data_IF_579301702110
#
_entry.id   IF_579301702110
#
_cell.length_a   1.000
_cell.length_b   1.000
_cell.length_c   1.000
_cell.angle_alpha   90.00
_cell.angle_beta   90.00
_cell.angle_gamma   90.00
#
_symmetry.space_group_name_H-M   'P 1'
#
loop_
_entity.id
_entity.type
_entity.pdbx_description
1 polymer ?
#
# COMPACT_ATOMS: atom_id res chain seq x y z
N UNK A 1 -8.66 -2.83 -5.77
CA UNK A 1 -8.70 -3.78 -4.90
C UNK A 1 -9.01 -3.71 -3.46
N UNK A 2 -9.40 -4.87 -2.49
CA UNK A 2 -9.16 -4.13 -1.19
C UNK A 2 -7.84 -5.30 -0.79
N UNK A 3 -6.92 -4.23 0.35
CA UNK A 3 -6.36 -4.87 0.89
C UNK A 3 -6.37 -4.22 2.69
N UNK A 4 -5.35 -4.66 3.36
CA UNK A 4 -5.23 -4.28 4.83
C UNK A 4 -3.78 -3.28 4.65
N UNK A 5 -3.47 -2.15 4.87
CA UNK A 5 -2.35 -1.69 5.23
C UNK A 5 -2.06 -1.29 6.71
N UNK A 6 -0.37 -0.92 6.13
CA UNK A 6 -0.03 -0.31 7.74
C UNK A 6 0.91 0.84 7.18
N UNK A 7 0.56 2.03 7.54
CA UNK A 7 1.32 3.14 7.69
C UNK A 7 2.34 3.53 8.96
N UNK A 8 3.86 3.52 8.69
CA UNK A 8 4.87 3.57 9.76
C UNK A 8 5.19 4.89 9.19
N UNK A 9 5.38 5.89 10.59
CA UNK A 9 5.77 7.41 10.84
C UNK A 9 6.62 7.03 12.28
N UNK A 10 7.75 7.10 12.09
CA UNK A 10 8.35 7.40 13.63
C UNK A 10 8.45 6.05 14.40
N UNK A 11 7.86 6.59 15.46
CA UNK A 11 7.78 5.41 16.06
C UNK A 11 6.06 5.13 15.96
N UNK A 12 5.19 5.67 15.41
CA UNK A 12 3.46 5.09 15.08
C UNK A 12 3.17 4.18 14.23
N UNK A 13 2.64 3.30 14.21
CA UNK A 13 2.24 2.94 13.16
C UNK A 13 0.59 2.56 13.30
N UNK A 14 -0.02 3.00 12.25
CA UNK A 14 -1.37 3.21 11.91
C UNK A 14 -2.04 2.08 11.27
N UNK A 15 -2.68 0.95 11.11
CA UNK A 15 -3.55 0.75 10.34
C UNK A 15 -5.03 1.01 9.84
N UNK A 16 -5.24 -0.48 8.43
CA UNK A 16 -6.38 0.56 7.77
C UNK A 16 -6.88 -0.88 7.23
N UNK A 17 -7.69 -0.43 6.49
CA UNK A 17 -8.45 -1.35 5.41
C UNK A 17 -9.00 -0.47 4.04
N UNK A 18 -8.05 -0.48 2.97
CA UNK A 18 -8.41 -0.09 2.07
C UNK A 18 -9.01 -0.43 0.59
N UNK A 19 -9.32 0.09 -0.42
CA UNK A 19 -9.15 0.10 -1.89
C UNK A 19 -8.29 0.77 -1.94
N UNK A 20 -7.56 0.10 -3.07
CA UNK A 20 -6.02 -0.14 -3.67
C UNK A 20 -6.71 0.49 -5.22
N UNK A 21 -5.49 1.27 -5.85
CA UNK A 21 -6.09 1.57 -7.51
C UNK A 21 -4.68 2.17 -7.68
N UNK A 22 -4.16 1.51 -8.57
CA UNK A 22 -3.11 2.17 -9.47
C UNK A 22 -3.02 2.87 -10.65
N UNK A 23 -3.07 3.85 -11.50
CA UNK A 23 -3.74 4.55 -12.39
C UNK A 23 -2.04 5.82 -12.94
N UNK A 24 -1.80 5.84 -13.77
CA UNK A 24 -0.47 6.75 -13.91
C UNK A 24 0.52 7.03 -13.57
N UNK A 25 0.88 5.57 -12.86
CA UNK A 25 1.76 6.14 -12.38
C UNK A 25 1.43 6.37 -10.62
N UNK A 26 0.20 6.70 -10.22
CA UNK A 26 -0.50 7.08 -8.75
C UNK A 26 -1.15 6.05 -8.38
N UNK A 27 -0.38 5.11 -6.74
CA UNK A 27 -1.31 4.64 -5.95
C UNK A 27 -2.08 5.06 -5.08
N UNK A 28 -3.54 4.91 -5.22
CA UNK A 28 -3.97 5.80 -4.22
C UNK A 28 -4.99 4.80 -3.24
N UNK A 29 -4.75 4.64 -1.82
CA UNK A 29 -5.22 4.18 -1.23
C UNK A 29 -6.20 4.92 -0.31
N UNK A 30 -7.45 4.17 -0.77
CA UNK A 30 -9.09 4.97 -0.39
C UNK A 30 -9.43 4.15 0.99
N UNK A 31 -9.20 4.85 2.12
CA UNK A 31 -8.97 4.02 3.55
C UNK A 31 -10.59 3.98 3.98
N UNK A 32 -11.38 2.64 4.38
CA UNK A 32 -12.63 2.64 5.02
C UNK A 32 -12.75 2.75 6.35
N UNK A 33 -13.35 3.96 6.42
CA UNK A 33 -13.74 4.36 8.58
C UNK A 33 -14.96 4.50 8.94
N UNK A 34 -15.71 3.56 9.02
CA UNK A 34 -16.95 3.16 8.90
C UNK A 34 -18.18 4.29 7.72
N UNK A 35 -18.90 5.20 8.46
CA UNK A 35 -19.76 5.52 7.49
C UNK A 35 -19.26 7.12 6.91
N UNK A 36 -18.00 7.01 7.18
CA UNK A 36 -16.88 8.47 6.39
C UNK A 36 -16.05 8.16 5.66
N UNK A 37 -15.78 8.63 4.27
CA UNK A 37 -14.75 8.28 3.68
C UNK A 37 -13.44 9.89 3.89
N UNK A 38 -12.66 9.03 4.39
CA UNK A 38 -10.99 9.96 4.46
C UNK A 38 -10.79 10.37 3.19
N UNK A 39 -9.80 11.61 2.81
CA UNK A 39 -9.12 12.04 1.55
C UNK A 39 -8.52 10.36 1.43
N UNK A 40 -8.34 10.20 -0.46
CA UNK A 40 -7.51 9.01 -0.23
C UNK A 40 -6.35 9.11 -0.58
N UNK A 41 -5.22 8.31 0.09
CA UNK A 41 -3.61 8.82 0.23
C UNK A 41 -3.39 8.56 -1.33
N UNK A 42 -2.84 9.17 -1.85
CA UNK A 42 -2.29 9.60 -2.92
C UNK A 42 -0.66 9.05 -2.92
N UNK A 43 0.19 8.12 -3.69
CA UNK A 43 1.32 8.02 -3.85
C UNK A 43 2.08 8.40 -5.10
N UNK A 44 2.87 9.07 -5.16
CA UNK A 44 3.47 9.33 -6.42
C UNK A 44 4.44 8.03 -6.98
N UNK A 45 4.42 6.84 -7.65
CA UNK A 45 5.12 5.89 -7.74
C UNK A 45 6.35 6.27 -8.17
N UNK A 46 6.47 7.36 -8.94
CA UNK A 46 7.76 8.12 -9.24
C UNK A 46 9.32 8.22 -8.11
N UNK A 47 8.15 8.57 -6.98
CA UNK A 47 9.13 9.51 -5.80
C UNK A 47 9.14 7.90 -4.71
N UNK A 48 8.68 7.06 -4.91
CA UNK A 48 9.05 5.57 -3.92
C UNK A 48 10.58 5.37 -4.43
N UNK A 49 11.52 5.67 -3.28
CA UNK A 49 12.92 5.51 -3.18
C UNK A 49 13.27 3.41 -3.13
N UNK A 50 12.13 3.24 -2.85
CA UNK A 50 12.47 1.49 -2.18
C UNK A 50 10.98 0.65 -2.27
N UNK A 51 11.08 -0.57 -3.03
CA UNK A 51 10.23 -1.34 -2.98
C UNK A 51 10.54 -2.81 -2.52
N UNK A 52 10.04 -3.42 -1.54
CA UNK A 52 10.42 -4.61 -1.09
C UNK A 52 9.37 -5.64 -1.02
N UNK A 53 9.25 -6.70 -1.28
CA UNK A 53 8.47 -7.81 -1.12
C UNK A 53 8.55 -8.73 0.04
N UNK A 54 8.43 -8.70 1.39
CA UNK A 54 8.35 -9.52 2.45
C UNK A 54 7.44 -10.48 2.73
N UNK A 55 8.20 -11.58 3.78
CA UNK A 55 7.23 -12.34 4.10
C UNK A 55 7.00 -11.67 5.48
N UNK A 56 5.60 -11.93 6.38
CA UNK A 56 5.45 -11.26 7.64
C UNK A 56 4.14 -11.87 8.54
N UNK A 57 4.82 -12.88 9.15
CA UNK A 57 3.64 -13.79 9.95
C UNK A 57 3.23 -14.93 8.78
N UNK A 58 3.54 -15.35 7.93
CA UNK A 58 2.59 -15.98 6.90
C UNK A 58 2.52 -15.36 5.90
N UNK A 59 2.44 -13.94 6.23
CA UNK A 59 1.64 -13.26 4.40
C UNK A 59 2.72 -12.47 3.90
N UNK A 60 2.56 -12.84 2.52
CA UNK A 60 3.73 -11.24 1.59
C UNK A 60 2.84 -10.64 1.92
N UNK A 61 3.72 -8.98 2.24
CA UNK A 61 3.78 -7.78 2.09
C UNK A 61 4.56 -7.00 1.17
N UNK A 62 3.91 -5.92 0.48
CA UNK A 62 5.22 -4.79 -0.17
C UNK A 62 5.22 -3.40 0.62
N UNK A 63 6.75 -3.85 0.68
CA UNK A 63 6.90 -2.34 1.82
C UNK A 63 7.24 -1.26 0.45
N UNK A 64 6.42 -0.05 0.70
CA UNK A 64 6.91 1.45 -0.11
C UNK A 64 7.10 2.21 0.95
N UNK A 65 8.87 2.54 0.63
CA UNK A 65 9.02 3.90 1.40
C UNK A 65 8.84 5.23 0.32
N UNK A 66 8.28 6.32 0.71
CA UNK A 66 7.22 7.53 0.11
C UNK A 66 7.88 8.36 1.10
N UNK A 67 8.56 9.84 0.70
CA UNK A 67 8.50 10.72 1.52
C UNK A 67 9.28 9.89 2.46
N UNK A 68 8.77 10.09 4.42
CA UNK A 68 9.00 9.78 5.47
C UNK A 68 8.74 8.88 5.82
N UNK A 69 7.93 8.09 5.45
CA UNK A 69 6.99 7.01 5.84
C UNK A 69 7.05 5.85 4.81
N UNK A 70 6.83 4.56 6.10
CA UNK A 70 7.01 3.17 5.29
C UNK A 70 5.26 3.25 5.19
N UNK A 71 5.07 2.44 3.83
CA UNK A 71 3.62 2.25 3.79
C UNK A 71 3.62 0.42 3.18
N UNK A 72 3.51 -0.33 4.12
CA UNK A 72 2.91 -1.90 3.62
C UNK A 72 1.49 -2.28 3.81
N UNK A 73 1.57 -2.60 2.26
CA UNK A 73 0.38 -3.00 1.52
C UNK A 73 0.41 -4.87 1.71
N UNK A 74 -0.92 -5.66 2.29
CA UNK A 74 -0.67 -7.01 2.71
C UNK A 74 -1.20 -7.37 1.70
N UNK A 75 -0.82 -8.93 1.00
CA UNK A 75 -1.28 -9.28 -0.11
C UNK A 75 -2.34 -10.64 0.49
N UNK A 76 -3.21 -9.73 0.99
CA UNK A 76 -3.94 -10.46 1.80
C UNK A 76 -5.81 -10.95 1.12
N UNK A 77 -6.18 -9.51 -0.05
CA UNK A 77 -6.96 -9.34 -1.39
C UNK A 77 -6.75 -10.41 -2.31
N UNK A 78 -7.48 -11.10 -2.59
CA UNK A 78 -7.38 -11.81 -4.18
C UNK A 78 -6.95 -11.01 -5.39
N UNK A 79 -6.08 -11.31 -5.77
CA UNK A 79 -4.81 -10.66 -6.87
C UNK A 79 -4.29 -9.35 -6.71
N UNK A 80 -4.37 -9.12 -5.37
CA UNK A 80 -3.26 -8.14 -5.00
C UNK A 80 -2.07 -8.03 -5.13
N UNK A 81 -1.29 -9.22 -5.44
CA UNK A 81 0.26 -9.62 -5.01
C UNK A 81 0.26 -9.20 -6.65
N UNK A 82 -0.24 -9.99 -7.48
CA UNK A 82 -0.06 -9.83 -8.97
C UNK A 82 -0.18 -8.65 -9.26
N UNK A 83 -1.57 -7.52 -8.94
CA UNK A 83 -1.68 -6.43 -9.36
C UNK A 83 -0.72 -5.62 -8.86
N UNK A 84 -0.35 -5.12 -7.64
CA UNK A 84 0.81 -4.63 -7.16
C UNK A 84 2.87 -5.24 -7.68
N UNK A 85 2.93 -6.50 -8.12
CA UNK A 85 3.83 -6.88 -8.56
C UNK A 85 3.67 -6.43 -10.18
N UNK A 86 2.37 -6.96 -10.73
CA UNK A 86 2.79 -6.50 -11.96
C UNK A 86 3.00 -5.03 -12.68
N UNK A 87 2.43 -4.20 -11.17
CA UNK A 87 2.13 -2.71 -11.53
C UNK A 87 3.76 -1.71 -11.40
N UNK A 88 4.05 -2.63 -9.94
CA UNK A 88 5.14 -1.47 -9.17
C UNK A 88 6.47 -2.43 -9.25
N UNK A 89 6.74 -3.67 -9.62
CA UNK A 89 8.03 -4.63 -9.78
C UNK A 89 8.62 -4.82 -11.18
N UNK A 90 7.70 -4.79 -12.02
CA UNK A 90 8.00 -4.89 -13.64
C UNK A 90 8.27 -3.52 -14.31
N UNK A 91 8.77 -2.56 -13.34
CA UNK A 91 9.05 -1.21 -14.12
C UNK A 91 10.23 -1.07 -13.75
#
# INVERSE_FOLDING_TARGET
MNTYFAIIFHNQTQYGYANIKITNQLLSLKQYLGFQWKRPIQIDLSQINQIESRNFLGATTINLKYQDKTYILFDNGLGVKEYLTDKLLKT
#
